data_IF_153027408729
#
_entry.id   IF_153027408729
#
_cell.length_a   1.000
_cell.length_b   1.000
_cell.length_c   1.000
_cell.angle_alpha   90.00
_cell.angle_beta   90.00
_cell.angle_gamma   90.00
#
_symmetry.space_group_name_H-M   'P 1'
#
loop_
_entity.id
_entity.type
_entity.pdbx_description
1 polymer ?
#
# COMPACT_ATOMS: atom_id res chain seq x y z
N UNK A 1 8.70 -1.68 42.86
CA UNK A 1 9.01 -3.39 42.20
C UNK A 1 9.11 -3.03 40.65
N UNK A 2 9.88 -2.99 40.23
CA UNK A 2 10.35 -2.80 38.77
C UNK A 2 10.29 -3.55 37.94
N UNK A 3 9.24 -4.34 36.72
CA UNK A 3 8.63 -5.32 35.96
C UNK A 3 9.47 -4.51 34.63
N UNK A 4 10.49 -5.58 34.44
CA UNK A 4 11.44 -5.24 33.05
C UNK A 4 10.46 -6.20 31.99
N UNK A 5 10.13 -5.64 31.34
CA UNK A 5 9.17 -6.55 29.73
C UNK A 5 10.49 -6.66 28.96
N UNK A 6 10.46 -8.47 29.23
CA UNK A 6 11.42 -8.95 28.64
C UNK A 6 10.60 -9.02 26.84
N UNK A 7 11.27 -8.36 25.96
CA UNK A 7 10.50 -8.13 24.34
C UNK A 7 11.07 -9.70 23.89
N UNK A 8 9.97 -10.41 23.44
CA UNK A 8 10.92 -11.78 22.86
C UNK A 8 11.51 -11.25 21.75
N UNK A 9 12.26 -11.46 21.54
CA UNK A 9 13.60 -12.05 20.61
C UNK A 9 13.57 -13.14 19.88
N UNK A 10 12.13 -13.87 19.73
CA UNK A 10 12.26 -15.36 19.17
C UNK A 10 11.32 -15.02 17.96
N UNK A 11 10.62 -14.00 17.42
CA UNK A 11 9.52 -13.78 16.47
C UNK A 11 10.67 -13.39 15.03
N UNK A 12 11.56 -12.78 15.27
CA UNK A 12 12.75 -12.53 13.92
C UNK A 12 13.62 -13.29 13.11
N UNK A 13 13.53 -14.56 13.81
CA UNK A 13 14.37 -16.12 12.75
C UNK A 13 13.54 -16.57 12.21
N UNK A 14 12.06 -16.45 12.82
CA UNK A 14 11.10 -17.79 11.43
C UNK A 14 10.99 -16.51 10.63
N UNK A 15 10.38 -15.12 10.65
CA UNK A 15 10.18 -13.94 9.44
C UNK A 15 11.26 -14.10 8.87
N UNK A 16 12.91 -13.96 9.20
CA UNK A 16 14.33 -13.84 8.65
C UNK A 16 14.23 -15.22 7.78
N UNK A 17 13.92 -16.26 7.79
CA UNK A 17 13.65 -17.81 6.89
C UNK A 17 12.91 -17.78 5.68
N UNK A 18 11.63 -17.10 6.17
CA UNK A 18 10.51 -17.02 4.94
C UNK A 18 10.93 -15.57 3.92
N UNK A 19 11.18 -14.79 4.53
CA UNK A 19 11.77 -13.47 3.66
C UNK A 19 12.84 -13.85 2.93
N UNK A 20 14.22 -14.64 3.87
CA UNK A 20 15.16 -15.12 2.45
C UNK A 20 14.89 -15.86 1.60
N UNK A 21 13.86 -16.71 1.59
CA UNK A 21 13.35 -17.69 0.95
C UNK A 21 12.63 -17.01 -0.34
N UNK A 22 11.87 -16.11 0.12
CA UNK A 22 11.09 -14.81 -1.06
C UNK A 22 11.93 -14.14 -2.05
N UNK A 23 12.48 -13.23 -0.90
CA UNK A 23 13.73 -12.97 -1.82
C UNK A 23 14.51 -13.38 -2.77
N UNK A 24 15.26 -14.33 -2.02
CA UNK A 24 16.43 -15.38 -2.84
C UNK A 24 15.56 -16.06 -4.40
N UNK A 25 14.02 -16.02 -4.39
CA UNK A 25 13.09 -16.65 -5.19
C UNK A 25 13.10 -15.77 -5.94
N UNK A 26 12.90 -14.37 -5.41
CA UNK A 26 12.49 -13.65 -6.71
C UNK A 26 13.87 -12.88 -7.38
N UNK A 27 14.82 -12.54 -6.67
CA UNK A 27 15.99 -12.26 -6.73
C UNK A 27 16.69 -13.28 -7.84
N UNK A 28 16.59 -14.76 -7.58
CA UNK A 28 17.16 -15.71 -8.63
C UNK A 28 16.40 -15.77 -9.97
N UNK A 29 15.13 -15.26 -9.90
CA UNK A 29 14.16 -15.27 -11.11
C UNK A 29 14.52 -13.81 -12.00
N UNK A 30 15.05 -12.61 -11.50
CA UNK A 30 15.54 -11.52 -12.22
C UNK A 30 16.71 -11.86 -12.47
N UNK A 31 17.84 -12.44 -11.97
CA UNK A 31 18.98 -12.78 -12.09
C UNK A 31 18.87 -13.63 -13.67
N UNK A 32 18.01 -14.69 -13.97
CA UNK A 32 18.12 -16.09 -15.04
C UNK A 32 17.15 -14.76 -15.97
N UNK A 33 16.23 -14.26 -15.60
CA UNK A 33 15.58 -13.19 -17.05
C UNK A 33 16.91 -12.38 -17.56
N UNK A 34 17.38 -11.94 -17.00
CA UNK A 34 18.56 -10.46 -17.16
C UNK A 34 19.66 -11.46 -18.17
N UNK A 35 20.07 -12.54 -17.30
CA UNK A 35 21.26 -13.46 -17.86
C UNK A 35 20.30 -14.15 -19.43
N UNK A 36 19.20 -14.54 -19.20
CA UNK A 36 18.59 -14.62 -20.65
C UNK A 36 18.33 -13.80 -21.62
N UNK A 37 17.90 -12.50 -21.37
CA UNK A 37 17.87 -11.37 -22.22
C UNK A 37 19.27 -11.05 -23.02
N UNK A 38 20.87 -11.37 -21.95
CA UNK A 38 21.91 -11.00 -22.48
C UNK A 38 22.83 -11.86 -23.81
N UNK A 39 22.10 -13.14 -23.36
CA UNK A 39 22.25 -14.42 -23.57
C UNK A 39 21.56 -14.44 -25.00
N UNK A 40 20.62 -13.80 -25.08
CA UNK A 40 20.35 -13.97 -26.64
C UNK A 40 20.51 -12.63 -27.45
N UNK A 41 20.60 -11.58 -26.57
CA UNK A 41 21.30 -10.41 -27.38
C UNK A 41 22.71 -10.58 -27.96
N UNK A 42 23.46 -11.56 -27.14
CA UNK A 42 24.92 -11.98 -27.94
C UNK A 42 25.12 -12.72 -28.80
N UNK A 43 24.19 -14.01 -28.60
CA UNK A 43 23.60 -15.04 -30.11
C UNK A 43 23.18 -14.22 -31.10
N UNK A 44 22.01 -13.26 -30.83
CA UNK A 44 21.65 -12.36 -32.57
C UNK A 44 22.47 -12.01 -33.19
N UNK A 45 23.76 -11.36 -32.19
CA UNK A 45 24.72 -10.42 -32.69
C UNK A 45 25.75 -11.39 -33.23
N UNK A 46 25.94 -12.74 -32.74
CA UNK A 46 26.77 -13.33 -33.10
C UNK A 46 26.14 -14.21 -34.43
N UNK A 47 24.88 -14.53 -34.60
CA UNK A 47 24.33 -14.76 -35.63
C UNK A 47 24.36 -13.59 -36.68
N UNK A 48 24.17 -12.74 -36.78
CA UNK A 48 24.40 -11.71 -37.72
C UNK A 48 25.69 -11.43 -38.40
N UNK A 49 26.84 -11.40 -37.48
CA UNK A 49 28.11 -11.48 -37.87
C UNK A 49 28.40 -12.99 -38.78
N UNK A 50 28.02 -14.01 -38.38
CA UNK A 50 28.24 -14.99 -39.56
C UNK A 50 27.27 -15.13 -40.56
N UNK A 51 26.46 -14.33 -40.92
CA UNK A 51 25.79 -14.20 -41.91
C UNK A 51 26.06 -13.33 -42.33
N UNK A 52 26.94 -12.28 -42.54
CA UNK A 52 27.77 -11.45 -42.86
C UNK A 52 28.99 -11.90 -43.13
N UNK A 53 30.04 -12.61 -42.61
CA UNK A 53 31.08 -13.23 -43.01
C UNK A 53 30.57 -14.67 -44.02
N UNK A 54 29.37 -15.15 -44.21
CA UNK A 54 29.28 -16.55 -44.60
C UNK A 54 28.29 -15.39 -45.99
N UNK A 55 27.94 -14.53 -46.34
CA UNK A 55 27.48 -13.67 -47.30
C UNK A 55 28.99 -12.65 -47.94
N UNK A 56 29.85 -12.77 -47.26
CA UNK A 56 31.05 -11.80 -48.15
C UNK A 56 32.22 -12.94 -48.28
N UNK A 57 31.79 -14.72 -48.37
CA UNK A 57 32.25 -15.75 -49.15
C UNK A 57 33.56 -16.07 -48.13
N UNK A 58 33.83 -15.16 -46.60
CA UNK A 58 34.71 -15.62 -45.86
C UNK A 58 35.00 -16.88 -45.27
N UNK A 59 33.41 -17.59 -45.02
CA UNK A 59 33.39 -19.01 -44.59
C UNK A 59 32.38 -19.80 -45.35
N UNK A 60 33.34 -21.04 -45.46
CA UNK A 60 32.18 -22.22 -46.00
C UNK A 60 30.76 -22.26 -45.51
N UNK A 61 29.85 -21.89 -47.14
CA UNK A 61 28.65 -21.57 -47.02
C UNK A 61 27.98 -22.77 -46.69
N UNK A 62 27.72 -23.72 -46.49
CA UNK A 62 26.52 -24.60 -45.94
C UNK A 62 26.81 -24.68 -44.36
N UNK A 63 27.86 -25.03 -43.55
CA UNK A 63 27.87 -25.44 -42.31
C UNK A 63 27.40 -23.90 -41.64
N UNK A 64 28.10 -22.95 -42.25
CA UNK A 64 28.01 -21.55 -41.13
C UNK A 64 27.05 -20.76 -41.26
N UNK A 65 26.29 -21.58 -42.89
CA UNK A 65 24.31 -20.57 -42.91
C UNK A 65 23.87 -20.97 -42.09
N UNK A 66 23.56 -22.83 -42.04
CA UNK A 66 22.58 -22.59 -41.42
C UNK A 66 22.62 -23.14 -39.80
N UNK A 67 23.59 -22.82 -38.98
CA UNK A 67 24.32 -22.47 -38.07
C UNK A 67 23.80 -21.04 -37.65
N UNK A 68 24.18 -19.78 -38.24
CA UNK A 68 23.59 -18.63 -38.29
C UNK A 68 22.36 -18.33 -38.23
N UNK A 69 21.07 -19.07 -39.27
CA UNK A 69 20.32 -19.19 -39.50
C UNK A 69 19.40 -19.41 -37.83
N UNK A 70 19.51 -20.60 -37.65
CA UNK A 70 19.53 -21.16 -36.74
C UNK A 70 19.37 -20.76 -34.85
N UNK A 71 20.89 -19.66 -35.10
CA UNK A 71 21.15 -18.83 -34.05
C UNK A 71 20.15 -17.39 -34.05
N UNK A 72 20.19 -17.23 -34.91
CA UNK A 72 18.96 -15.95 -35.38
C UNK A 72 17.21 -16.24 -35.14
N UNK A 73 17.25 -17.36 -35.26
CA UNK A 73 15.52 -18.18 -35.05
C UNK A 73 15.44 -18.25 -33.61
N UNK A 74 16.59 -18.77 -33.04
CA UNK A 74 16.31 -19.25 -31.46
C UNK A 74 16.24 -17.75 -31.04
N UNK A 75 16.97 -16.69 -30.96
CA UNK A 75 17.77 -15.39 -30.29
C UNK A 75 16.16 -14.86 -30.66
N UNK A 76 15.28 -14.70 -32.14
CA UNK A 76 14.29 -14.01 -31.94
C UNK A 76 13.18 -14.72 -31.46
N UNK A 77 13.09 -15.28 -31.47
CA UNK A 77 12.00 -16.55 -30.32
C UNK A 77 12.44 -16.34 -28.94
N UNK A 78 13.70 -16.42 -28.64
CA UNK A 78 13.35 -15.76 -27.04
C UNK A 78 13.50 -14.42 -26.91
N UNK A 79 13.51 -13.54 -27.80
CA UNK A 79 12.88 -12.23 -27.58
C UNK A 79 11.84 -11.86 -27.52
N UNK A 80 11.08 -12.79 -28.07
CA UNK A 80 9.41 -12.24 -29.06
C UNK A 80 8.92 -12.85 -27.51
N UNK A 81 9.33 -13.93 -27.10
CA UNK A 81 8.49 -14.77 -25.62
C UNK A 81 9.22 -14.07 -24.34
N UNK A 82 10.17 -13.35 -24.41
CA UNK A 82 10.76 -12.28 -23.34
C UNK A 82 10.00 -10.99 -23.40
N UNK A 83 9.41 -10.55 -25.01
CA UNK A 83 8.69 -9.24 -25.18
C UNK A 83 7.22 -9.85 -24.88
N UNK A 84 6.81 -10.61 -24.74
CA UNK A 84 5.15 -10.88 -25.12
C UNK A 84 4.86 -11.42 -23.63
N UNK A 85 5.79 -12.31 -23.10
CA UNK A 85 5.92 -12.41 -21.40
C UNK A 85 5.25 -10.71 -20.52
N UNK A 86 5.95 -9.65 -20.98
CA UNK A 86 5.38 -8.67 -20.94
C UNK A 86 4.57 -8.14 -20.46
N UNK A 87 4.06 -8.38 -22.22
CA UNK A 87 2.67 -8.06 -22.47
C UNK A 87 1.45 -9.03 -22.08
N UNK A 88 1.54 -10.14 -21.81
CA UNK A 88 1.07 -11.43 -21.34
C UNK A 88 1.22 -10.92 -19.66
N UNK A 89 2.10 -10.41 -18.93
CA UNK A 89 2.04 -10.26 -18.00
C UNK A 89 0.99 -8.68 -17.41
N UNK A 90 1.02 -7.91 -18.27
CA UNK A 90 -0.15 -6.69 -18.80
C UNK A 90 -1.32 -7.57 -19.30
N UNK A 91 -1.69 -8.41 -19.41
CA UNK A 91 -3.17 -8.83 -19.96
C UNK A 91 -3.69 -10.17 -19.26
N UNK A 92 -2.41 -10.84 -18.80
CA UNK A 92 -2.94 -11.99 -17.81
C UNK A 92 -3.00 -11.92 -16.75
N UNK A 93 -2.65 -10.56 -16.12
CA UNK A 93 -3.52 -10.26 -15.11
C UNK A 93 -4.86 -10.04 -15.09
N UNK A 94 -5.87 -10.28 -16.06
CA UNK A 94 -7.15 -10.67 -15.93
C UNK A 94 -7.58 -11.59 -16.47
N UNK A 95 -7.08 -13.02 -16.01
CA UNK A 95 -7.80 -14.21 -16.59
C UNK A 95 -7.76 -14.85 -15.36
N UNK A 96 -8.62 -14.92 -14.57
CA UNK A 96 -9.46 -16.51 -13.63
C UNK A 96 -9.17 -16.17 -12.10
N UNK A 97 -8.96 -15.36 -11.59
CA UNK A 97 -8.65 -14.62 -10.62
C UNK A 97 -9.05 -13.37 -10.15
N UNK A 98 -9.95 -12.79 -9.67
CA UNK A 98 -10.67 -11.17 -9.83
C UNK A 98 -9.24 -10.80 -8.76
N UNK A 99 -9.09 -9.46 -9.20
CA UNK A 99 -8.08 -9.59 -7.83
C UNK A 99 -8.92 -8.55 -6.68
N UNK A 100 -7.84 -8.58 -5.66
CA UNK A 100 -8.85 -8.08 -4.54
C UNK A 100 -9.67 -6.96 -4.30
N UNK A 101 -9.04 -6.06 -4.89
CA UNK A 101 -9.69 -4.64 -5.01
C UNK A 101 -10.73 -4.84 -6.00
N UNK A 102 -11.15 -5.42 -7.14
CA UNK A 102 -12.11 -5.45 -8.16
C UNK A 102 -13.22 -5.94 -7.30
N UNK A 103 -12.95 -7.35 -6.50
CA UNK A 103 -14.22 -8.22 -6.02
C UNK A 103 -14.62 -7.03 -4.73
N UNK A 104 -13.50 -6.14 -4.20
CA UNK A 104 -14.04 -5.48 -3.21
C UNK A 104 -14.87 -4.08 -2.91
N UNK A 105 -14.03 -3.77 -4.24
CA UNK A 105 -14.78 -2.37 -4.81
C UNK A 105 -16.35 -2.89 -6.03
N UNK A 106 -16.49 -3.89 -6.15
CA UNK A 106 -17.88 -4.51 -6.81
C UNK A 106 -18.63 -4.66 -5.78
N UNK A 107 -17.61 -5.48 -4.34
CA UNK A 107 -19.12 -5.53 -3.38
C UNK A 107 -19.42 -4.50 -3.10
N UNK A 108 -18.38 -3.10 -2.40
CA UNK A 108 -18.85 -1.93 -2.46
C UNK A 108 -20.20 -1.67 -3.25
N UNK A 109 -19.83 -1.29 -4.73
CA UNK A 109 -20.81 -1.01 -5.16
C UNK A 109 -22.40 -1.31 -5.23
N UNK A 110 -22.43 -2.74 -5.10
CA UNK A 110 -24.07 -3.63 -4.69
C UNK A 110 -24.29 -3.09 -3.24
N UNK A 111 -23.27 -3.03 -2.38
CA UNK A 111 -23.88 -2.22 -1.21
C UNK A 111 -24.49 -0.77 -0.87
N UNK A 112 -23.82 -0.10 -1.74
CA UNK A 112 -24.39 1.19 -1.69
C UNK A 112 -25.13 1.45 -2.46
N UNK A 113 -25.70 1.15 -3.74
CA UNK A 113 -26.64 0.46 -3.92
C UNK A 113 -27.74 0.73 -3.35
N UNK A 114 -27.77 -0.76 -2.37
CA UNK A 114 -29.04 -1.43 -1.49
C UNK A 114 -29.03 0.05 -0.60
N UNK A 115 -27.66 0.39 -0.08
CA UNK A 115 -28.37 1.60 1.29
C UNK A 115 -29.11 2.40 0.18
N UNK A 116 -28.99 3.16 -1.04
CA UNK A 116 -29.64 4.18 -1.85
C UNK A 116 -30.43 3.75 -2.04
N UNK A 117 -31.98 2.03 -1.95
CA UNK A 117 -32.99 2.15 -2.09
C UNK A 117 -33.68 2.31 -1.03
N UNK A 118 -32.75 2.11 0.16
CA UNK A 118 -33.80 2.45 1.75
C UNK A 118 -33.04 3.41 2.11
N UNK A 119 -33.99 4.70 1.83
CA UNK A 119 -33.19 6.14 2.48
C UNK A 119 -33.51 6.19 4.08
N UNK A 120 -34.73 5.06 4.36
CA UNK A 120 -35.49 5.91 5.83
C UNK A 120 -34.31 5.48 6.72
N UNK A 121 -33.36 4.29 6.64
CA UNK A 121 -32.84 3.89 7.87
C UNK A 121 -31.63 5.04 7.97
N UNK A 122 -31.23 6.14 6.66
CA UNK A 122 -29.95 6.74 6.54
C UNK A 122 -30.10 8.33 7.43
N UNK A 123 -28.97 8.12 8.78
CA UNK A 123 -28.86 9.62 9.35
C UNK A 123 -27.91 10.31 8.38
N UNK A 124 -28.67 10.39 6.46
CA UNK A 124 -27.71 10.97 6.37
C UNK A 124 -26.85 12.65 6.91
N UNK A 125 -27.62 13.40 7.84
CA UNK A 125 -27.41 14.46 8.45
C UNK A 125 -26.08 13.91 9.17
N UNK A 126 -26.07 13.26 10.07
CA UNK A 126 -24.56 12.87 10.33
C UNK A 126 -23.58 12.21 9.81
N UNK A 127 -23.87 11.36 8.71
CA UNK A 127 -22.55 11.27 7.75
C UNK A 127 -22.04 12.59 6.42
N UNK A 128 -23.03 13.57 6.66
CA UNK A 128 -22.84 14.38 5.82
C UNK A 128 -21.70 15.75 7.02
N UNK A 129 -22.19 15.72 7.84
CA UNK A 129 -21.31 16.37 9.14
C UNK A 129 -19.79 15.66 9.08
N UNK A 130 -19.78 14.33 9.58
CA UNK A 130 -18.48 13.81 9.28
C UNK A 130 -17.87 14.07 8.12
N UNK A 131 -18.34 13.93 6.52
CA UNK A 131 -17.75 14.27 5.86
C UNK A 131 -17.34 15.67 5.84
N UNK A 132 -18.03 16.97 6.14
CA UNK A 132 -17.66 17.99 6.28
C UNK A 132 -16.39 19.05 6.58
N UNK A 133 -16.92 17.79 8.15
CA UNK A 133 -15.65 17.89 9.35
C UNK A 133 -14.17 17.01 8.64
N UNK A 134 -14.10 16.13 7.82
CA UNK A 134 -12.76 15.38 7.05
C UNK A 134 -12.12 16.20 6.04
N UNK A 135 -13.74 17.11 5.47
CA UNK A 135 -13.04 18.08 4.50
C UNK A 135 -12.02 19.14 5.18
N UNK A 136 -12.76 19.77 6.01
CA UNK A 136 -12.06 20.92 6.73
C UNK A 136 -10.67 20.23 7.26
N UNK A 137 -10.77 19.55 7.89
CA UNK A 137 -9.32 18.53 8.34
C UNK A 137 -8.45 18.92 7.17
N UNK A 138 -8.53 18.35 6.22
CA UNK A 138 -7.92 18.61 4.84
C UNK A 138 -7.52 19.30 3.96
N UNK A 139 -7.82 20.72 4.60
CA UNK A 139 -8.29 21.96 3.94
C UNK A 139 -6.89 22.56 3.31
N UNK A 140 -5.91 22.63 3.93
CA UNK A 140 -4.37 22.55 3.51
C UNK A 140 -3.92 21.61 2.55
N UNK A 141 -4.35 20.82 2.34
CA UNK A 141 -3.95 20.05 0.97
C UNK A 141 -4.98 20.68 0.18
N UNK A 142 -4.89 21.08 -1.27
CA UNK A 142 -5.92 20.99 -2.15
C UNK A 142 -5.87 19.48 -2.58
N UNK A 143 -4.86 18.65 -3.02
CA UNK A 143 -5.36 17.57 -3.86
C UNK A 143 -5.80 16.57 -3.04
N UNK A 144 -5.62 16.19 -1.36
CA UNK A 144 -6.69 15.33 -1.03
C UNK A 144 -7.51 16.22 -0.65
N UNK A 145 -8.17 17.75 -0.33
CA UNK A 145 -9.41 17.86 -0.71
C UNK A 145 -10.13 17.27 -1.82
N UNK A 146 -9.50 17.77 -3.07
CA UNK A 146 -10.19 16.90 -4.59
C UNK A 146 -10.45 15.63 -4.43
N UNK A 147 -9.70 14.78 -4.06
CA UNK A 147 -9.83 13.37 -3.63
C UNK A 147 -11.36 13.53 -2.63
N UNK A 148 -11.15 13.96 -1.73
CA UNK A 148 -12.53 13.57 -0.76
C UNK A 148 -13.94 14.11 -1.04
N UNK A 149 -13.85 15.03 -1.96
CA UNK A 149 -14.50 15.61 -2.54
C UNK A 149 -15.14 14.59 -4.09
N UNK A 150 -14.95 13.72 -4.51
CA UNK A 150 -14.44 12.78 -5.38
C UNK A 150 -15.07 11.74 -5.14
N UNK A 151 -15.12 11.27 -3.51
CA UNK A 151 -15.06 10.33 -3.03
C UNK A 151 -16.37 10.25 -2.09
N UNK A 152 -17.14 11.53 -2.22
CA UNK A 152 -18.02 11.42 -1.04
C UNK A 152 -19.25 10.13 -0.48
N UNK A 153 -18.88 9.36 -1.68
CA UNK A 153 -19.85 8.21 -1.79
C UNK A 153 -18.90 7.16 -0.80
N UNK A 154 -17.39 7.11 -0.78
CA UNK A 154 -16.95 6.49 0.45
C UNK A 154 -17.21 6.93 1.72
N UNK A 155 -16.96 8.21 1.59
CA UNK A 155 -17.59 8.49 3.34
C UNK A 155 -18.92 7.99 3.56
N UNK A 156 -20.02 8.28 2.54
CA UNK A 156 -21.17 8.36 3.17
C UNK A 156 -21.60 6.86 3.50
N UNK A 157 -20.68 5.49 3.23
CA UNK A 157 -20.90 4.45 3.08
C UNK A 157 -20.47 3.93 4.44
N UNK A 158 -19.01 4.70 4.67
CA UNK A 158 -18.34 4.64 6.25
C UNK A 158 -19.44 5.23 7.15
N UNK A 159 -19.62 6.27 6.97
CA UNK A 159 -20.62 6.71 7.82
C UNK A 159 -22.08 6.49 7.87
N UNK A 160 -22.44 5.27 7.09
CA UNK A 160 -23.94 4.68 7.26
C UNK A 160 -24.84 4.33 8.27
N UNK A 161 -25.54 4.92 9.26
CA UNK A 161 -26.37 4.32 10.05
C UNK A 161 -27.21 3.26 9.81
N UNK A 162 -27.16 2.23 10.66
CA UNK A 162 -28.77 1.21 9.84
C UNK A 162 -27.66 0.11 9.89
N UNK A 163 -28.56 -1.51 10.12
CA UNK A 163 -27.90 -2.48 9.78
C UNK A 163 -28.80 -2.70 8.44
N UNK A 164 -28.12 -3.02 7.60
CA UNK A 164 -28.53 -3.53 6.40
C UNK A 164 -27.45 -4.74 5.42
N UNK A 165 -26.96 -5.19 6.01
CA UNK A 165 -25.96 -5.76 6.17
C UNK A 165 -27.49 -7.17 6.66
N UNK A 166 -27.25 -8.17 5.68
CA UNK A 166 -28.51 -9.26 5.94
C UNK A 166 -28.00 -10.83 6.68
N UNK A 167 -26.32 -10.58 6.65
CA UNK A 167 -25.57 -11.88 7.38
C UNK A 167 -24.80 -11.05 8.20
N UNK A 168 -24.72 -10.03 9.15
CA UNK A 168 -24.08 -9.44 10.24
C UNK A 168 -25.25 -8.44 10.99
N UNK A 169 -24.50 -8.45 12.37
CA UNK A 169 -24.77 -7.16 13.27
C UNK A 169 -24.90 -6.16 12.60
N UNK A 170 -25.64 -4.83 13.18
CA UNK A 170 -25.00 -3.45 13.02
C UNK A 170 -23.82 -3.16 13.75
N UNK A 171 -23.09 -3.65 14.52
CA UNK A 171 -22.08 -3.50 15.13
C UNK A 171 -21.19 -4.14 13.79
N UNK A 172 -20.79 -5.13 13.47
CA UNK A 172 -19.95 -5.77 12.79
C UNK A 172 -19.86 -5.32 11.54
N UNK A 173 -21.33 -4.57 10.97
CA UNK A 173 -21.79 -3.70 9.67
C UNK A 173 -20.93 -2.48 10.04
N UNK A 174 -20.87 -1.94 10.82
CA UNK A 174 -20.05 -0.74 11.08
C UNK A 174 -18.22 -0.92 11.15
N UNK A 175 -18.33 -1.71 11.56
CA UNK A 175 -16.38 -2.49 11.53
C UNK A 175 -16.23 -2.44 10.01
N UNK A 176 -16.76 -3.28 9.54
CA UNK A 176 -16.77 -3.88 7.73
C UNK A 176 -17.02 -2.41 7.22
N UNK A 177 -18.12 -1.66 7.41
CA UNK A 177 -17.65 -0.13 6.73
C UNK A 177 -16.30 0.59 6.46
N UNK A 178 -16.04 0.62 8.19
CA UNK A 178 -15.24 1.47 8.36
C UNK A 178 -13.58 0.64 7.76
N UNK A 179 -13.51 -0.30 7.65
CA UNK A 179 -12.33 -1.01 7.20
C UNK A 179 -12.19 -0.79 5.68
N UNK A 180 -13.43 -2.05 5.05
CA UNK A 180 -13.64 -1.35 3.18
C UNK A 180 -13.81 -0.14 3.16
N UNK A 181 -14.66 1.24 3.20
CA UNK A 181 -14.46 2.28 3.03
C UNK A 181 -12.87 2.78 3.28
N UNK A 182 -12.43 2.69 4.22
CA UNK A 182 -11.08 3.40 4.39
C UNK A 182 -10.05 2.88 3.46
N UNK A 183 -10.12 1.40 3.42
CA UNK A 183 -9.40 0.47 1.81
C UNK A 183 -9.21 1.66 0.72
N UNK A 184 -10.83 1.65 0.42
CA UNK A 184 -11.31 2.43 -0.74
C UNK A 184 -10.90 3.68 -0.86
N UNK A 185 -10.27 4.27 0.14
CA UNK A 185 -10.70 5.56 0.09
C UNK A 185 -9.11 6.09 0.22
N UNK A 186 -8.16 5.07 0.95
CA UNK A 186 -6.63 5.24 0.50
C UNK A 186 -6.25 4.88 -0.72
N UNK A 187 -6.85 3.39 -1.48
CA UNK A 187 -7.00 3.59 -2.75
C UNK A 187 -7.07 4.32 -4.12
N UNK A 188 -8.40 5.07 -3.74
CA UNK A 188 -8.46 6.70 -4.60
C UNK A 188 -7.54 7.51 -4.29
N UNK A 189 -6.57 7.38 -3.09
CA UNK A 189 -5.31 8.40 -3.29
C UNK A 189 -4.75 7.94 -3.65
N UNK A 190 -4.18 7.01 -4.05
CA UNK A 190 -2.82 6.48 -4.65
C UNK A 190 -2.62 6.93 -5.29
N UNK A 191 -2.75 7.11 -6.66
CA UNK A 191 -2.61 7.93 -7.88
C UNK A 191 -2.21 8.94 -7.71
N UNK A 192 -2.52 10.43 -6.91
CA UNK A 192 -2.43 11.35 -6.51
C UNK A 192 -1.07 11.48 -5.49
N UNK A 193 -0.53 10.27 -4.57
CA UNK A 193 0.61 10.48 -3.43
C UNK A 193 1.52 11.48 -4.19
N UNK A 194 2.40 11.15 -5.80
CA UNK A 194 2.95 12.30 -6.10
C UNK A 194 2.97 13.52 -5.71
N UNK A 195 1.42 13.93 -6.06
CA UNK A 195 1.52 15.48 -5.77
C UNK A 195 1.18 15.90 -4.36
N UNK A 196 0.32 14.90 -3.44
CA UNK A 196 0.64 14.86 -1.92
C UNK A 196 2.20 15.11 -1.51
N UNK A 197 2.94 14.35 -1.99
CA UNK A 197 4.75 14.14 -1.72
C UNK A 197 5.16 15.62 -2.11
N UNK A 198 4.47 16.01 -3.69
CA UNK A 198 5.01 17.44 -3.65
C UNK A 198 4.35 18.61 -2.90
N UNK A 199 3.36 18.98 -2.18
CA UNK A 199 2.61 19.68 -1.42
C UNK A 199 3.41 19.77 0.29
N UNK A 200 3.94 18.56 0.42
CA UNK A 200 4.64 18.29 1.42
C UNK A 200 6.55 19.13 1.20
N UNK A 201 6.59 18.54 0.44
CA UNK A 201 7.80 19.08 -0.22
C UNK A 201 8.19 20.48 -0.41
N UNK A 202 7.14 21.03 -0.66
CA UNK A 202 7.25 22.51 -0.90
C UNK A 202 7.50 23.40 0.60
N UNK A 203 6.01 22.50 1.46
CA UNK A 203 6.31 23.11 3.04
C UNK A 203 7.55 22.52 3.59
N UNK A 204 8.30 21.44 3.19
CA UNK A 204 9.43 21.23 3.67
C UNK A 204 10.58 22.30 3.48
N UNK A 205 10.57 22.84 1.82
CA UNK A 205 12.05 23.92 1.64
C UNK A 205 11.35 25.23 2.00
N UNK A 206 10.04 26.03 2.33
CA UNK A 206 9.64 26.94 3.66
C UNK A 206 10.08 26.79 4.93
N UNK A 207 9.82 25.64 5.01
CA UNK A 207 10.62 25.54 6.62
C UNK A 207 11.90 25.45 6.90
N UNK A 208 12.64 25.20 5.75
CA UNK A 208 14.11 25.13 5.77
C UNK A 208 14.65 26.58 5.69
N UNK A 209 14.18 26.66 4.38
CA UNK A 209 14.73 28.13 3.46
C UNK A 209 14.36 29.49 3.65
N UNK A 210 13.01 29.32 4.15
CA UNK A 210 12.12 31.01 4.29
C UNK A 210 12.64 31.94 5.68
N UNK A 211 12.79 33.06 5.24
CA UNK A 211 13.34 33.78 6.63
C UNK A 211 12.27 33.78 7.69
N UNK A 212 10.71 33.32 7.35
CA UNK A 212 9.26 33.63 8.07
C UNK A 212 8.53 32.51 7.28
N UNK A 213 8.86 31.50 7.30
CA UNK A 213 8.51 29.94 7.57
C UNK A 213 7.15 30.18 7.77
N UNK A 214 5.72 29.58 7.08
CA UNK A 214 4.33 29.54 7.66
C UNK A 214 3.63 28.87 8.64
N UNK A 215 3.17 29.30 9.10
CA UNK A 215 2.80 28.51 10.71
C UNK A 215 2.28 27.14 9.76
N UNK A 216 1.69 26.94 9.24
CA UNK A 216 1.72 25.19 8.59
C UNK A 216 2.55 24.44 8.89
N UNK A 217 3.71 25.47 7.97
CA UNK A 217 5.16 24.46 7.74
C UNK A 217 5.95 24.43 9.10
N UNK A 218 5.59 25.23 10.18
CA UNK A 218 6.34 24.87 11.31
C UNK A 218 5.70 23.99 11.64
N UNK A 219 4.44 24.71 11.97
CA UNK A 219 3.47 23.05 12.93
C UNK A 219 3.92 21.65 12.09
N UNK A 220 4.01 21.47 11.53
CA UNK A 220 4.24 20.06 10.61
C UNK A 220 5.87 19.74 10.82
N UNK A 221 6.96 20.79 10.33
CA UNK A 221 8.49 19.96 10.34
C UNK A 221 8.75 20.51 12.03
N UNK A 222 8.20 21.41 13.05
CA UNK A 222 9.31 21.68 14.32
C UNK A 222 9.91 20.80 14.27
N UNK A 223 9.75 19.48 14.71
CA UNK A 223 10.64 18.82 14.83
C UNK A 223 11.95 17.85 14.53
N UNK A 224 11.92 18.55 13.11
CA UNK A 224 12.32 17.93 12.21
C UNK A 224 13.63 18.75 12.15
N UNK A 225 15.21 18.10 12.51
CA UNK A 225 16.22 18.69 12.43
C UNK A 225 16.76 19.27 10.48
N UNK A 226 17.65 20.29 10.86
CA UNK A 226 17.58 21.05 9.16
C UNK A 226 18.62 19.87 8.04
N UNK A 227 19.25 19.26 8.99
CA UNK A 227 20.05 17.48 8.33
C UNK A 227 19.19 16.68 7.63
N UNK A 228 18.27 16.17 8.38
CA UNK A 228 17.05 15.23 8.10
C UNK A 228 16.24 15.93 7.10
N UNK A 229 15.95 17.52 7.38
CA UNK A 229 14.85 18.04 5.87
C UNK A 229 15.71 17.88 4.74
N UNK A 230 17.47 18.34 4.50
CA UNK A 230 17.72 18.21 3.56
C UNK A 230 17.88 16.85 3.26
N UNK A 231 17.97 16.10 3.62
CA UNK A 231 18.18 13.85 3.48
C UNK A 231 17.14 14.07 2.72
N UNK A 232 15.58 14.30 3.20
CA UNK A 232 14.68 13.94 2.49
C UNK A 232 14.33 14.53 1.28
N UNK A 233 14.38 15.94 1.53
CA UNK A 233 14.65 16.64 -0.03
C UNK A 233 15.55 16.07 -1.11
N UNK A 234 16.66 14.94 -0.63
CA UNK A 234 17.20 14.36 -1.84
C UNK A 234 16.96 13.25 -2.52
N UNK A 235 15.62 12.61 -1.79
CA UNK A 235 15.26 11.46 -2.24
C UNK A 235 14.50 11.66 -2.97
N UNK A 236 14.31 10.25 -3.56
CA UNK A 236 13.32 10.28 -4.77
C UNK A 236 11.68 9.74 -4.21
N UNK A 237 10.92 10.11 -4.94
CA UNK A 237 9.46 10.66 -4.40
C UNK A 237 9.41 8.83 -3.57
N UNK A 238 9.27 8.20 -3.84
CA UNK A 238 8.77 6.79 -2.60
C UNK A 238 9.44 7.20 -1.46
N UNK A 239 10.84 7.23 -1.91
CA UNK A 239 11.27 7.17 -0.31
C UNK A 239 10.99 8.52 0.45
N UNK A 240 11.02 9.74 -0.55
CA UNK A 240 10.44 11.17 0.35
C UNK A 240 8.83 10.81 1.08
N UNK A 241 8.03 10.10 0.04
CA UNK A 241 6.86 9.75 0.62
C UNK A 241 6.97 8.82 1.99
N UNK A 242 7.82 8.17 2.22
CA UNK A 242 7.91 6.74 3.20
C UNK A 242 8.56 7.60 4.49
N UNK A 243 9.54 8.79 4.06
CA UNK A 243 9.75 9.94 5.23
C UNK A 243 8.87 10.53 5.79
N UNK A 244 8.16 11.32 4.69
CA UNK A 244 6.45 12.13 5.33
C UNK A 244 5.74 11.44 6.26
N UNK A 245 5.62 10.21 5.29
CA UNK A 245 4.76 9.35 6.28
C UNK A 245 5.08 8.87 7.51
N UNK A 246 6.63 9.24 8.41
CA UNK A 246 7.22 8.71 9.36
C UNK A 246 7.33 10.38 10.29
N UNK A 247 7.62 11.66 9.67
CA UNK A 247 7.89 12.55 10.14
C UNK A 247 7.42 13.92 10.03
N UNK A 248 6.10 13.87 9.36
CA UNK A 248 4.99 14.80 9.49
C UNK A 248 4.02 14.28 10.29
N UNK A 249 3.33 14.89 11.73
CA UNK A 249 2.57 14.57 12.20
C UNK A 249 1.35 14.04 11.87
N UNK A 250 0.90 13.00 12.60
CA UNK A 250 -0.56 12.12 12.11
C UNK A 250 -1.29 12.92 11.56
N UNK A 251 -1.61 13.95 11.91
CA UNK A 251 -3.14 15.08 11.15
C UNK A 251 -2.24 16.10 10.69
N UNK A 252 -1.18 16.05 9.63
CA UNK A 252 -0.62 16.83 8.75
C UNK A 252 -1.93 17.06 7.85
N UNK A 253 -3.10 16.71 7.21
CA UNK A 253 -3.92 16.92 6.60
C UNK A 253 -3.66 16.74 5.08
N UNK A 254 -2.73 15.92 5.26
CA UNK A 254 -1.66 15.77 3.40
C UNK A 254 -1.78 14.16 3.43
N UNK A 255 -1.33 13.16 4.68
CA UNK A 255 -0.66 11.49 4.51
C UNK A 255 -1.62 11.13 5.40
N UNK A 256 -2.81 11.89 6.45
CA UNK A 256 -3.87 11.77 7.05
C UNK A 256 -4.39 10.08 7.05
N UNK A 257 -4.72 10.33 5.47
CA UNK A 257 -5.39 8.81 4.41
C UNK A 257 -4.81 7.39 4.76
N UNK A 258 -3.51 7.64 4.88
CA UNK A 258 -2.76 6.64 4.77
C UNK A 258 -2.39 6.42 6.14
N UNK A 259 -1.75 7.32 7.26
CA UNK A 259 -1.62 6.95 8.64
C UNK A 259 -3.26 6.51 9.26
N UNK A 260 -4.22 7.31 9.09
CA UNK A 260 -5.72 7.07 9.91
C UNK A 260 -6.45 5.95 9.37
N UNK A 261 -6.16 5.71 8.35
CA UNK A 261 -6.71 4.75 7.69
C UNK A 261 -6.10 3.19 7.93
N UNK A 262 -5.09 3.08 8.32
CA UNK A 262 -4.22 2.17 8.51
C UNK A 262 -4.39 1.35 10.25
N UNK A 263 -4.33 2.68 10.91
CA UNK A 263 -4.85 2.58 12.48
C UNK A 263 -6.37 2.17 12.62
N UNK A 264 -7.23 2.49 11.66
CA UNK A 264 -8.67 2.46 11.63
C UNK A 264 -9.19 0.99 10.96
N UNK A 265 -8.06 0.62 10.14
CA UNK A 265 -8.25 -0.57 9.33
C UNK A 265 -7.77 -1.98 10.75
N UNK A 266 -6.51 -1.96 11.03
CA UNK A 266 -5.65 -2.07 11.95
C UNK A 266 -7.02 -2.41 13.16
N UNK A 267 -7.04 -1.86 13.56
CA UNK A 267 -8.25 -1.56 15.31
C UNK A 267 -9.51 -2.75 14.86
N UNK A 268 -9.73 -2.01 13.89
CA UNK A 268 -11.60 -2.58 13.29
C UNK A 268 -11.41 -3.94 12.90
N UNK A 269 -10.11 -3.71 12.29
CA UNK A 269 -10.40 -5.63 11.61
C UNK A 269 -10.15 -6.19 12.67
N UNK A 270 -9.34 -6.15 13.42
CA UNK A 270 -8.94 -6.89 14.63
C UNK A 270 -10.07 -7.21 15.71
N UNK A 271 -10.69 -6.40 15.93
CA UNK A 271 -12.07 -6.14 16.51
C UNK A 271 -13.00 -7.24 15.80
N UNK A 272 -13.07 -6.93 14.56
CA UNK A 272 -14.25 -7.92 13.60
C UNK A 272 -13.92 -9.27 13.88
N UNK A 273 -12.51 -9.93 13.77
CA UNK A 273 -11.46 -10.95 13.83
C UNK A 273 -11.87 -11.75 15.07
N UNK A 274 -11.87 -11.15 16.40
CA UNK A 274 -12.21 -11.40 17.82
C UNK A 274 -13.71 -11.74 18.10
N UNK A 275 -14.76 -11.33 17.77
CA UNK A 275 -15.95 -11.48 17.68
C UNK A 275 -16.83 -12.08 16.84
N UNK A 276 -16.02 -12.69 15.85
CA UNK A 276 -16.51 -13.70 14.56
C UNK A 276 -15.89 -14.82 14.74
N UNK A 277 -16.67 -15.70 13.95
CA UNK A 277 -16.37 -17.24 13.69
C UNK A 277 -15.33 -16.73 12.10
N UNK A 278 -14.24 -17.47 12.69
CA UNK A 278 -12.63 -17.55 11.26
C UNK A 278 -13.64 -17.72 10.40
N UNK A 279 -14.23 -18.53 9.88
CA UNK A 279 -14.70 -19.28 8.58
C UNK A 279 -15.55 -18.10 8.40
N UNK A 280 -16.25 -16.93 8.68
CA UNK A 280 -16.78 -15.91 7.92
C UNK A 280 -16.32 -15.18 7.42
N UNK A 281 -15.00 -14.94 7.50
CA UNK A 281 -13.90 -13.99 6.96
C UNK A 281 -13.04 -15.25 5.33
N UNK A 282 -13.56 -16.15 5.37
CA UNK A 282 -13.07 -17.22 4.30
C UNK A 282 -14.21 -17.59 3.84
N UNK A 283 -15.67 -17.35 3.74
CA UNK A 283 -16.60 -17.57 2.64
C UNK A 283 -17.08 -16.71 2.31
N UNK A 284 -17.29 -17.11 0.73
CA UNK A 284 -16.85 -15.79 -0.14
C UNK A 284 -18.72 -15.27 0.10
N UNK A 285 -18.92 -14.18 -0.48
CA UNK A 285 -20.64 -13.38 -0.03
C UNK A 285 -20.45 -12.96 1.28
N UNK A 286 -19.81 -13.69 2.28
CA UNK A 286 -20.43 -13.71 3.17
C UNK A 286 -19.52 -11.96 3.55
N UNK A 287 -20.21 -10.62 4.86
CA UNK A 287 -19.62 -9.21 4.39
C UNK A 287 -17.85 -9.39 5.02
N UNK A 288 -18.29 -10.24 6.10
CA UNK A 288 -17.00 -10.50 7.19
C UNK A 288 -15.59 -10.63 5.81
N UNK A 289 -15.74 -11.59 4.66
CA UNK A 289 -14.89 -11.92 4.08
C UNK A 289 -13.98 -10.95 2.96
N UNK A 290 -15.29 -9.62 2.53
CA UNK A 290 -14.52 -8.73 2.15
C UNK A 290 -13.64 -7.34 2.90
N UNK A 291 -14.09 -7.40 4.11
CA UNK A 291 -13.40 -7.08 5.09
C UNK A 291 -11.86 -7.49 5.35
N UNK A 292 -12.12 -8.98 4.99
CA UNK A 292 -10.41 -9.49 5.15
C UNK A 292 -9.84 -8.86 3.83
N UNK A 293 -10.59 -9.20 3.16
CA UNK A 293 -10.04 -9.02 0.99
C UNK A 293 -9.52 -7.46 1.60
N UNK A 294 -10.04 -6.46 1.69
CA UNK A 294 -9.81 -5.06 1.91
C UNK A 294 -8.29 -4.90 3.17
N UNK A 295 -8.52 -5.38 4.20
CA UNK A 295 -7.14 -5.62 4.95
C UNK A 295 -6.25 -6.28 4.27
N UNK A 296 -6.16 -7.27 3.97
CA UNK A 296 -4.82 -7.98 2.99
C UNK A 296 -4.82 -6.64 1.87
N UNK A 297 -5.39 -6.50 1.14
CA UNK A 297 -5.02 -5.87 -0.25
C UNK A 297 -4.49 -4.00 0.70
N UNK A 298 -5.00 -3.79 2.05
CA UNK A 298 -4.00 -2.94 2.65
C UNK A 298 -2.65 -2.37 2.76
N UNK A 299 -2.50 -3.62 3.28
CA UNK A 299 -0.93 -4.67 2.89
C UNK A 299 -0.41 -4.24 1.83
N UNK A 300 -0.88 -5.08 0.57
CA UNK A 300 -0.41 -4.89 -0.53
C UNK A 300 -0.12 -4.13 -0.70
N UNK A 301 -0.99 -2.48 -0.60
CA UNK A 301 -1.15 -1.46 -0.93
C UNK A 301 0.24 -0.78 -0.15
N UNK A 302 0.11 -0.64 0.95
CA UNK A 302 1.21 0.04 1.79
C UNK A 302 2.86 -0.82 0.82
N UNK A 303 2.89 -2.09 0.20
CA UNK A 303 4.33 -2.70 0.37
C UNK A 303 4.24 -1.89 -1.40
N UNK A 304 3.66 -1.62 -1.92
CA UNK A 304 3.59 -0.82 -3.49
C UNK A 304 4.15 0.55 -3.38
N UNK A 305 3.13 1.32 -2.58
CA UNK A 305 3.29 2.87 -2.13
C UNK A 305 4.84 3.29 -1.28
N UNK A 306 5.21 2.66 -0.49
CA UNK A 306 6.16 2.56 0.73
C UNK A 306 7.29 2.16 0.33
N UNK A 307 8.37 2.70 0.93
CA UNK A 307 9.58 1.72 0.95
C UNK A 307 9.49 0.94 2.43
N UNK A 308 9.05 0.02 2.83
CA UNK A 308 9.24 -0.50 3.99
C UNK A 308 9.95 -1.14 4.18
N UNK A 309 11.32 -1.34 3.49
CA UNK A 309 12.67 -1.86 4.64
C UNK A 309 13.04 -0.28 5.17
N UNK A 310 12.93 0.59 4.42
CA UNK A 310 13.33 1.71 5.10
C UNK A 310 12.43 2.35 6.21
N UNK A 311 10.92 1.95 6.20
CA UNK A 311 10.28 1.93 7.16
C UNK A 311 10.35 1.48 8.55
N UNK A 312 10.53 0.27 8.29
CA UNK A 312 11.43 -0.79 9.34
C UNK A 312 12.70 -0.04 10.19
N UNK A 313 13.40 0.18 9.59
CA UNK A 313 14.74 1.25 9.90
C UNK A 313 14.28 1.81 10.75
N UNK A 314 13.65 3.17 10.10
CA UNK A 314 13.20 4.40 10.97
C UNK A 314 11.94 3.94 12.33
N UNK A 315 11.32 2.51 11.95
CA UNK A 315 10.61 2.26 13.29
C UNK A 315 11.77 1.83 14.26
N UNK A 316 12.98 0.88 14.09
CA UNK A 316 13.99 0.23 14.83
C UNK A 316 14.55 1.75 15.34
N UNK A 317 14.47 2.63 14.85
CA UNK A 317 15.45 3.70 15.69
C UNK A 317 14.19 4.64 16.30
N UNK A 318 13.09 4.72 16.22
CA UNK A 318 11.88 5.31 16.90
C UNK A 318 12.05 6.12 18.30
N UNK A 319 12.72 5.40 19.02
CA UNK A 319 12.84 5.92 20.24
C UNK A 319 13.92 6.54 20.68
N UNK A 320 15.17 6.64 19.53
CA UNK A 320 16.09 7.52 19.85
C UNK A 320 16.06 8.74 18.67
N UNK A 321 14.95 8.73 18.50
CA UNK A 321 14.55 10.04 16.78
C UNK A 321 13.24 10.81 17.79
N UNK A 322 14.09 11.74 18.44
CA UNK A 322 12.65 12.99 18.62
C UNK A 322 11.66 12.73 17.22
N UNK A 323 12.17 13.13 16.09
CA UNK A 323 11.62 13.88 15.14
C UNK A 323 10.44 12.55 14.51
N UNK A 324 10.93 11.52 14.65
CA UNK A 324 10.14 10.46 14.43
C UNK A 324 8.39 10.67 15.38
N UNK A 325 7.55 10.62 14.45
CA UNK A 325 5.91 11.00 15.06
C UNK A 325 5.88 9.21 15.11
N UNK A 326 5.81 9.10 16.31
CA UNK A 326 5.77 7.45 16.78
C UNK A 326 4.17 7.20 16.52
N UNK A 327 3.52 7.89 17.11
CA UNK A 327 1.95 8.08 17.09
C UNK A 327 1.50 7.03 15.89
N UNK A 328 2.06 8.17 14.95
CA UNK A 328 1.86 7.54 13.21
C UNK A 328 1.99 6.53 13.01
N UNK A 329 3.25 6.05 13.21
CA UNK A 329 4.62 4.49 13.04
C UNK A 329 3.99 3.76 13.50
N UNK A 330 3.58 4.29 14.81
CA UNK A 330 3.24 2.36 15.17
C UNK A 330 1.75 1.52 14.92
N UNK A 331 0.98 2.05 14.58
CA UNK A 331 -0.26 1.48 14.02
C UNK A 331 0.20 0.71 12.08
N UNK A 332 0.41 1.73 11.74
CA UNK A 332 1.31 1.32 9.83
C UNK A 332 2.15 -0.03 10.48
N UNK A 333 3.62 0.04 11.41
CA UNK A 333 4.32 -0.98 11.59
C UNK A 333 4.02 -2.51 11.83
N UNK A 334 2.61 -2.18 12.68
CA UNK A 334 1.60 -3.38 12.96
C UNK A 334 0.85 -4.21 12.23
N UNK A 335 0.00 -2.76 11.52
CA UNK A 335 -0.75 -3.58 10.45
C UNK A 335 0.05 -4.19 9.18
N UNK A 336 0.92 -3.98 9.19
CA UNK A 336 2.51 -4.92 8.25
C UNK A 336 3.14 -5.61 9.05
N UNK A 337 2.61 -6.33 10.10
CA UNK A 337 3.14 -7.50 10.39
C UNK A 337 2.84 -9.11 9.83
N UNK A 338 1.43 -8.85 9.43
CA UNK A 338 0.96 -10.30 8.69
C UNK A 338 -0.15 -9.86 7.79
N UNK A 339 -1.22 -10.85 6.67
CA UNK A 339 -1.75 -10.62 6.61
C UNK A 339 -2.70 -11.62 6.77
N UNK A 340 -3.82 -11.57 7.06
CA UNK A 340 -4.87 -12.83 7.56
C UNK A 340 -5.14 -13.87 6.26
N UNK A 341 -4.61 -15.28 6.63
CA UNK A 341 -4.42 -15.97 5.79
C UNK A 341 -4.91 -17.32 6.89
N UNK A 342 -5.17 -17.24 7.80
CA UNK A 342 -6.27 -17.93 8.54
C UNK A 342 -5.85 -17.74 10.31
N UNK A 343 -5.60 -18.67 10.78
CA UNK A 343 -5.51 -19.11 12.16
C UNK A 343 -4.48 -18.13 13.01
N UNK A 344 -3.35 -17.86 12.51
CA UNK A 344 -2.31 -17.30 13.12
C UNK A 344 -1.75 -16.01 13.28
N UNK A 345 -3.11 -15.84 12.98
CA UNK A 345 -3.78 -13.92 12.69
C UNK A 345 -3.52 -13.19 14.52
N UNK A 346 -4.66 -14.00 14.91
CA UNK A 346 -4.60 -12.94 16.20
C UNK A 346 -3.36 -13.27 16.96
N UNK A 347 -2.67 -14.56 17.03
CA UNK A 347 -1.45 -14.35 17.64
C UNK A 347 -0.71 -13.86 17.12
N UNK A 348 -0.19 -13.27 15.86
CA UNK A 348 0.80 -12.88 15.27
C UNK A 348 0.49 -11.34 15.58
N UNK A 349 -0.70 -10.40 15.59
CA UNK A 349 -1.45 -9.20 15.82
C UNK A 349 -2.12 -9.40 17.41
N UNK A 350 -0.58 -9.49 18.38
CA UNK A 350 -1.03 -9.22 20.16
C UNK A 350 -1.50 -7.92 20.17
N UNK A 351 -2.07 -7.77 21.02
CA UNK A 351 -3.18 -6.31 21.78
C UNK A 351 -1.94 -5.64 22.17
N UNK A 352 -1.36 -4.49 21.27
CA UNK A 352 -2.06 -3.51 21.89
C UNK A 352 -2.55 -2.40 21.41
N UNK A 353 -2.82 -1.78 22.95
CA UNK A 353 -3.41 -0.62 23.04
C UNK A 353 -2.69 0.55 22.30
N UNK A 354 -3.28 1.06 21.28
CA UNK A 354 -3.33 2.28 20.47
C UNK A 354 -4.05 3.09 21.86
N UNK A 355 -3.69 4.18 22.22
CA UNK A 355 -4.33 5.25 23.06
C UNK A 355 -5.84 5.54 22.87
N UNK A 356 -6.77 5.50 23.86
CA UNK A 356 -8.08 5.19 23.41
C UNK A 356 -8.62 6.35 24.00
N UNK A 357 -9.11 7.43 23.56
CA UNK A 357 -10.24 8.34 23.71
C UNK A 357 -9.46 9.70 24.47
N UNK A 358 -9.98 10.91 23.73
CA UNK A 358 -10.44 11.86 23.96
C UNK A 358 -9.30 12.89 22.94
N UNK A 359 -9.30 14.05 22.19
CA UNK A 359 -8.98 14.88 21.07
C UNK A 359 -8.18 14.08 19.85
N UNK A 360 -8.03 13.28 19.86
CA UNK A 360 -6.86 12.99 18.91
C UNK A 360 -6.90 11.32 18.15
N UNK A 361 -8.03 11.10 17.45
CA UNK A 361 -8.26 9.65 16.89
C UNK A 361 -9.86 9.59 15.97
N UNK A 362 -9.43 10.63 15.07
CA UNK A 362 -10.54 10.78 14.37
C UNK A 362 -10.38 11.20 12.80
N UNK A 363 -10.24 9.83 11.94
CA UNK A 363 -11.07 9.41 10.64
C UNK A 363 -12.76 9.75 10.86
N UNK A 364 -13.22 10.40 11.42
CA UNK A 364 -14.36 10.90 11.79
C UNK A 364 -15.61 9.46 11.00
N UNK A 365 -16.09 8.78 11.79
CA UNK A 365 -17.66 8.32 12.01
C UNK A 365 -18.38 8.45 13.00
#
# INVERSE_FOLDING_TARGET
>A
MSSERIVSHSQIPAQREQEILISKSSQKFQLCRVLSIIVAVLTFIGGGVLLGLTGAAVLPLLPYLILAVILTIVSACLLVTVLYSKRIKKVVGTGGVESKHKEVTRWFQERKRVDMEDPSKSDKNNALSAFNKSLHFVRNSPTLTDVYKNSQDIFLFKNWSGSNFSDVGQKEEKLIRDIVGCYLLMETTTPKLPQLTKELTNLLNDFLFSTLPTQLSRSLFGDVTKELGLKILSLNVKNRATHFLAYTKTYDGFFTVFRAGAQTILKKYSELRRTNDKQLFFTPGHSCYYARLAFNATIELYHSLFNIKQLREIYANKDKDPACQQPALNPIYDLLITTDNGESFLKDHQVRKYGGRSLEDHFYA
#
